data_IF_683444964918
#
_entry.id   IF_683444964918
#
_cell.length_a   1.000
_cell.length_b   1.000
_cell.length_c   1.000
_cell.angle_alpha   90.00
_cell.angle_beta   90.00
_cell.angle_gamma   90.00
#
_symmetry.space_group_name_H-M   'P 1'
#
loop_
_entity.id
_entity.type
_entity.pdbx_description
1 polymer ?
#
# COMPACT_ATOMS: atom_id res chain seq x y z
N UNK A 1 -8.15 -24.76 21.50
CA UNK A 1 -7.60 -24.00 20.70
C UNK A 1 -6.81 -22.51 20.95
N UNK A 2 -5.19 -22.32 20.52
CA UNK A 2 -4.70 -21.12 21.32
C UNK A 2 -5.32 -19.74 20.68
N UNK A 3 -6.46 -18.98 21.59
CA UNK A 3 -6.58 -17.89 20.73
C UNK A 3 -5.46 -16.72 21.29
N UNK A 4 -4.43 -16.55 20.32
CA UNK A 4 -3.63 -15.61 19.85
C UNK A 4 -4.08 -14.26 19.93
N UNK A 5 -3.66 -13.22 20.50
CA UNK A 5 -3.90 -11.95 20.30
C UNK A 5 -3.88 -11.44 19.07
N UNK A 6 -4.54 -10.63 18.14
CA UNK A 6 -4.37 -9.94 17.34
C UNK A 6 -2.54 -9.27 17.78
N UNK A 7 -1.78 -9.94 16.78
CA UNK A 7 -0.16 -9.17 16.69
C UNK A 7 -0.45 -7.73 16.72
N UNK A 8 -0.71 -6.87 17.47
CA UNK A 8 -0.36 -5.26 17.36
C UNK A 8 1.19 -4.96 16.83
N UNK A 9 1.49 -4.79 15.71
CA UNK A 9 2.56 -4.06 15.21
C UNK A 9 2.31 -2.68 15.66
N UNK A 10 3.59 -2.39 16.38
CA UNK A 10 3.88 -0.87 17.29
C UNK A 10 4.71 0.00 15.71
N UNK A 11 4.51 1.21 15.45
CA UNK A 11 4.99 2.28 14.53
C UNK A 11 7.00 1.63 14.33
N UNK A 12 7.30 1.48 15.73
CA UNK A 12 8.81 0.55 16.20
C UNK A 12 9.33 -0.67 15.79
N UNK A 13 8.21 -2.09 15.32
CA UNK A 13 8.40 -2.71 15.03
C UNK A 13 8.69 -2.44 13.65
N UNK A 14 7.72 -1.87 13.07
CA UNK A 14 7.84 -1.45 11.34
C UNK A 14 8.82 -0.45 11.12
N UNK A 15 9.04 0.39 11.64
CA UNK A 15 10.83 0.74 11.13
C UNK A 15 11.73 -0.08 11.22
N UNK A 16 12.12 -1.08 12.51
CA UNK A 16 13.32 -1.67 12.42
C UNK A 16 13.00 -2.70 11.45
N UNK A 17 11.91 -3.20 11.34
CA UNK A 17 11.44 -3.90 10.15
C UNK A 17 12.07 -3.46 8.46
N UNK A 18 11.80 -2.55 8.23
CA UNK A 18 11.76 -1.77 7.12
C UNK A 18 13.42 -1.91 7.11
N UNK A 19 14.37 -0.58 8.24
CA UNK A 19 15.21 -0.69 8.01
C UNK A 19 16.39 -1.84 8.01
N UNK A 20 16.18 -2.53 9.22
CA UNK A 20 17.10 -3.30 9.24
C UNK A 20 16.86 -5.19 8.17
N UNK A 21 15.55 -4.82 8.22
CA UNK A 21 15.09 -6.21 7.25
C UNK A 21 14.88 -6.29 5.95
N UNK A 22 14.75 -5.34 5.49
CA UNK A 22 14.82 -4.70 3.74
C UNK A 22 15.22 -3.73 3.38
N UNK A 23 16.78 -3.18 4.23
CA UNK A 23 17.49 -2.14 3.94
C UNK A 23 16.76 -0.91 3.46
N UNK A 24 15.43 -0.50 4.00
CA UNK A 24 15.07 0.46 3.84
C UNK A 24 15.33 2.19 4.47
N UNK A 25 15.44 3.13 3.74
CA UNK A 25 15.97 4.06 4.23
C UNK A 25 14.98 4.86 5.42
N UNK A 26 13.53 4.48 5.42
CA UNK A 26 12.24 5.64 5.79
C UNK A 26 11.46 5.08 5.95
N UNK A 27 10.42 4.88 7.02
CA UNK A 27 9.01 4.91 6.99
C UNK A 27 8.45 6.11 6.59
N UNK A 28 7.45 6.30 5.89
CA UNK A 28 6.96 7.28 5.43
C UNK A 28 5.23 6.78 5.43
N UNK A 29 4.26 7.29 6.11
CA UNK A 29 2.98 7.74 6.01
C UNK A 29 2.46 8.50 4.68
N UNK A 30 2.12 7.62 3.64
CA UNK A 30 1.43 8.30 1.83
C UNK A 30 0.18 8.15 2.25
N UNK A 31 -0.68 7.48 2.40
CA UNK A 31 -1.96 7.74 2.52
C UNK A 31 -2.64 6.83 4.24
N UNK A 32 -3.28 7.79 4.01
CA UNK A 32 -5.13 6.54 4.81
C UNK A 32 -6.20 6.95 4.14
N UNK A 33 -6.84 5.93 3.58
CA UNK A 33 -7.80 5.69 3.17
C UNK A 33 -8.54 4.36 3.84
N UNK A 34 -9.86 4.55 3.79
CA UNK A 34 -11.27 3.93 3.99
C UNK A 34 -11.23 3.05 2.30
N UNK A 35 -11.22 1.67 2.74
CA UNK A 35 -11.23 0.85 1.44
C UNK A 35 -12.83 0.79 0.68
N UNK A 36 -13.44 1.14 -0.33
CA UNK A 36 -14.65 1.22 -1.11
C UNK A 36 -15.18 -0.12 -1.85
N UNK A 37 -16.09 -0.22 -1.99
CA UNK A 37 -16.54 -1.43 -2.58
C UNK A 37 -15.52 -1.25 -4.10
N UNK A 38 -15.34 -0.57 -4.86
CA UNK A 38 -14.62 -0.21 -5.92
C UNK A 38 -13.01 -0.88 -5.82
N UNK A 39 -12.03 -0.66 -4.58
CA UNK A 39 -10.90 -1.25 -4.04
C UNK A 39 -10.97 -2.58 -4.29
N UNK A 40 -12.27 -3.55 -3.77
CA UNK A 40 -12.29 -4.57 -3.19
C UNK A 40 -13.38 -5.38 -4.47
N UNK A 41 -13.72 -4.99 -5.69
CA UNK A 41 -14.44 -5.29 -6.53
C UNK A 41 -13.03 -6.46 -7.49
N UNK A 42 -13.78 -7.41 -7.84
CA UNK A 42 -12.63 -8.76 -7.97
C UNK A 42 -12.31 -8.44 -9.96
N UNK A 43 -13.17 -7.39 -10.42
CA UNK A 43 -13.33 -6.89 -12.09
C UNK A 43 -12.35 -5.62 -12.27
N UNK A 44 -11.42 -5.09 -10.91
CA UNK A 44 -11.01 -4.29 -11.02
C UNK A 44 -10.07 -4.41 -10.35
N UNK A 45 -9.10 -5.32 -9.52
CA UNK A 45 -8.24 -5.97 -9.15
C UNK A 45 -6.94 -4.32 -8.55
N UNK A 46 -7.86 -3.59 -8.20
CA UNK A 46 -6.69 -2.07 -7.88
C UNK A 46 -7.33 -1.57 -6.47
N UNK A 47 -6.00 -0.74 -6.02
CA UNK A 47 -5.99 -0.04 -4.95
C UNK A 47 -6.14 1.31 -5.81
N UNK A 48 -7.27 2.06 -5.64
CA UNK A 48 -6.61 3.71 -6.01
C UNK A 48 -6.16 4.34 -5.47
N UNK A 49 -5.19 5.22 -5.07
CA UNK A 49 -4.59 6.40 -4.11
C UNK A 49 -4.65 8.01 -4.80
N UNK A 50 -6.26 8.72 -4.89
CA UNK A 50 -6.54 9.75 -5.37
C UNK A 50 -5.07 10.98 -4.52
N UNK A 51 -4.65 11.79 -5.43
CA UNK A 51 -3.60 12.51 -5.44
C UNK A 51 -3.99 13.71 -4.40
N UNK A 52 -5.12 14.10 -4.04
CA UNK A 52 -5.86 14.97 -3.11
C UNK A 52 -5.99 14.35 -1.40
N UNK A 53 -5.51 12.83 -1.72
CA UNK A 53 -5.68 12.10 -0.20
C UNK A 53 -4.24 11.23 0.28
N UNK A 54 -3.30 11.87 -0.87
CA UNK A 54 -2.21 11.38 -0.59
C UNK A 54 -1.41 13.23 0.47
N UNK A 55 -0.53 12.42 1.62
CA UNK A 55 0.43 13.35 2.76
C UNK A 55 1.14 14.22 1.49
N UNK A 56 0.88 15.79 1.78
CA UNK A 56 0.92 16.83 1.13
C UNK A 56 2.38 16.90 1.45
N UNK A 57 2.96 16.71 2.51
CA UNK A 57 4.53 17.31 2.30
C UNK A 57 5.45 15.69 2.70
N UNK A 58 4.78 14.42 2.21
CA UNK A 58 6.06 13.40 1.98
C UNK A 58 6.25 12.84 0.45
N UNK A 59 7.31 12.84 0.29
CA UNK A 59 8.02 12.35 -0.86
C UNK A 59 8.51 10.96 -0.74
N UNK A 60 7.53 10.47 -1.58
CA UNK A 60 8.01 8.66 -1.78
C UNK A 60 8.04 8.33 -3.27
N UNK A 61 7.69 9.13 -3.74
CA UNK A 61 8.81 8.64 -5.21
C UNK A 61 10.04 9.44 -5.09
N UNK A 62 10.76 8.93 -6.07
CA UNK A 62 12.18 9.58 -6.36
C UNK A 62 11.06 10.32 -8.02
N UNK A 63 11.76 11.98 -8.04
CA UNK A 63 11.83 12.28 -9.42
C UNK A 63 11.59 11.64 -10.45
N UNK A 64 12.63 10.66 -10.70
CA UNK A 64 12.62 9.32 -12.09
C UNK A 64 10.82 8.86 -12.00
N UNK A 65 10.79 8.23 -11.10
CA UNK A 65 9.82 7.55 -10.76
C UNK A 65 8.36 8.56 -10.81
N UNK A 66 8.54 9.32 -10.89
CA UNK A 66 7.73 10.23 -10.66
C UNK A 66 7.36 10.65 -12.25
N UNK A 67 8.12 11.07 -12.51
CA UNK A 67 8.56 11.50 -14.29
C UNK A 67 8.15 10.14 -15.26
N UNK A 68 8.13 9.02 -15.01
CA UNK A 68 8.03 8.04 -15.24
C UNK A 68 6.13 7.40 -15.16
N UNK A 69 6.07 7.78 -14.04
CA UNK A 69 4.32 7.64 -13.78
C UNK A 69 3.83 8.54 -14.73
N UNK A 70 4.09 9.78 -14.50
CA UNK A 70 3.34 11.08 -15.79
C UNK A 70 3.62 10.69 -17.06
N UNK A 71 4.70 10.01 -17.40
CA UNK A 71 4.98 9.48 -19.17
C UNK A 71 4.03 8.39 -19.18
N UNK A 72 3.47 7.95 -18.10
CA UNK A 72 2.57 6.69 -18.77
C UNK A 72 2.91 5.24 -18.42
N UNK A 73 4.29 5.03 -18.16
CA UNK A 73 5.46 4.09 -17.27
C UNK A 73 4.62 3.59 -16.41
N UNK A 74 5.24 2.01 -16.20
CA UNK A 74 4.53 1.75 -14.90
C UNK A 74 5.98 0.83 -14.25
N UNK A 75 5.76 0.59 -12.88
CA UNK A 75 6.79 -0.30 -12.42
C UNK A 75 6.49 -1.02 -10.78
N UNK A 76 7.29 -2.21 -10.38
CA UNK A 76 6.81 -3.08 -9.57
C UNK A 76 7.13 -2.43 -8.33
N UNK A 77 6.22 -2.38 -7.59
CA UNK A 77 6.08 -2.40 -5.99
C UNK A 77 6.25 -3.59 -4.73
N UNK A 78 6.44 -3.57 -3.98
CA UNK A 78 6.56 -4.33 -2.65
C UNK A 78 5.12 -4.26 -2.33
N UNK A 79 5.22 -5.00 -1.46
CA UNK A 79 3.38 -4.45 -0.45
C UNK A 79 3.74 -5.79 0.47
N UNK A 80 3.54 -4.94 1.84
CA UNK A 80 3.92 -5.62 2.99
C UNK A 80 2.48 -5.77 3.64
N UNK A 81 2.47 -7.28 4.28
CA UNK A 81 1.54 -7.58 5.16
C UNK A 81 0.34 -6.44 6.70
N UNK A 82 -0.05 -6.60 6.79
CA UNK A 82 -0.23 -6.67 8.60
C UNK A 82 0.56 -7.47 9.39
N UNK A 83 1.09 -8.52 9.18
CA UNK A 83 2.09 -9.43 9.85
C UNK A 83 3.24 -8.91 9.57
N UNK A 84 4.03 -7.88 8.84
CA UNK A 84 5.08 -8.19 8.24
C UNK A 84 5.49 -8.82 7.20
N UNK A 85 4.68 -9.96 7.16
CA UNK A 85 4.80 -10.65 5.96
C UNK A 85 4.43 -9.83 4.43
N UNK A 86 5.67 -10.19 3.46
CA UNK A 86 6.07 -9.57 2.39
C UNK A 86 4.89 -10.29 1.35
N UNK A 87 4.05 -9.64 0.73
CA UNK A 87 3.40 -10.31 -0.49
C UNK A 87 4.46 -10.89 -1.34
N UNK A 88 3.98 -11.88 -2.17
CA UNK A 88 5.06 -12.78 -2.41
C UNK A 88 5.22 -12.35 -3.84
N UNK A 89 4.14 -11.85 -4.45
CA UNK A 89 4.12 -10.99 -6.12
C UNK A 89 4.42 -10.03 -5.93
N UNK A 90 4.75 -8.93 -6.82
CA UNK A 90 5.10 -7.49 -6.34
C UNK A 90 3.63 -6.78 -7.03
N UNK A 91 3.19 -5.87 -6.94
CA UNK A 91 1.76 -4.92 -7.30
C UNK A 91 2.66 -3.97 -8.65
N UNK A 92 1.78 -3.95 -9.32
CA UNK A 92 2.00 -2.78 -10.57
C UNK A 92 1.84 -1.31 -10.14
N UNK A 93 2.57 -0.37 -10.33
CA UNK A 93 2.33 0.84 -9.76
C UNK A 93 2.26 2.03 -11.04
N UNK A 94 0.95 2.58 -11.10
CA UNK A 94 0.87 3.13 -12.54
C UNK A 94 0.29 4.64 -12.24
N UNK A 95 0.06 5.50 -12.91
CA UNK A 95 -0.92 6.88 -12.88
C UNK A 95 -1.68 6.73 -13.64
N UNK A 96 -2.96 7.19 -13.10
CA UNK A 96 -3.96 7.24 -13.94
C UNK A 96 -4.74 8.40 -14.07
N UNK A 97 -4.32 9.49 -15.41
CA UNK A 97 -5.12 10.52 -15.38
C UNK A 97 -6.91 10.77 -15.57
N UNK A 98 -7.40 11.30 -14.61
CA UNK A 98 -8.74 11.37 -15.19
C UNK A 98 -8.77 12.91 -15.67
N UNK A 99 -10.11 13.19 -16.09
CA UNK A 99 -10.56 14.31 -16.60
C UNK A 99 -9.79 15.40 -15.86
N UNK A 100 -10.11 15.37 -14.74
CA UNK A 100 -9.84 16.40 -13.80
C UNK A 100 -9.32 16.56 -12.84
N UNK A 101 -8.79 15.15 -12.43
CA UNK A 101 -7.93 14.55 -11.02
C UNK A 101 -7.02 13.22 -11.99
N UNK A 102 -6.30 12.94 -10.95
CA UNK A 102 -4.94 11.87 -11.00
C UNK A 102 -5.32 11.24 -9.52
N UNK A 103 -4.74 10.13 -10.14
CA UNK A 103 -4.78 8.98 -9.25
C UNK A 103 -3.51 8.01 -8.97
N UNK A 104 -2.41 8.06 -8.18
CA UNK A 104 -1.90 6.63 -8.23
C UNK A 104 -2.99 5.39 -8.04
N UNK A 105 -2.80 3.97 -8.58
CA UNK A 105 -2.91 2.98 -8.49
C UNK A 105 -1.86 2.08 -8.64
N UNK A 106 -2.60 0.78 -7.44
CA UNK A 106 -1.99 -0.66 -7.22
C UNK A 106 -2.37 -1.51 -8.13
N UNK A 107 -2.07 -2.26 -9.19
CA UNK A 107 -3.20 -3.29 -9.65
C UNK A 107 -2.26 -4.86 -9.74
N UNK A 108 -2.75 -5.09 -10.31
CA UNK A 108 -2.25 -7.02 -11.10
C UNK A 108 -2.58 -7.62 -9.70
N UNK A 109 -2.00 -7.83 -8.67
CA UNK A 109 -2.13 -8.35 -7.50
C UNK A 109 -2.93 -8.28 -6.37
N UNK A 110 -3.62 -7.34 -6.10
CA UNK A 110 -4.43 -6.45 -5.17
C UNK A 110 -5.44 -7.01 -4.68
N UNK A 111 -6.15 -8.03 -5.44
CA UNK A 111 -6.86 -9.08 -4.91
C UNK A 111 -6.73 -9.66 -4.40
N UNK A 112 -5.60 -10.65 -4.90
CA UNK A 112 -4.79 -11.70 -4.36
C UNK A 112 -4.49 -11.31 -3.22
N UNK A 113 -3.69 -10.26 -2.74
CA UNK A 113 -3.26 -9.73 -1.28
C UNK A 113 -4.42 -9.56 -0.50
N UNK A 114 -5.77 -8.89 -0.62
CA UNK A 114 -7.13 -8.76 0.02
C UNK A 114 -7.58 -10.14 0.48
N UNK A 115 -7.68 -11.18 -0.42
CA UNK A 115 -8.64 -12.35 -0.45
C UNK A 115 -7.48 -12.95 0.21
N UNK A 116 -6.32 -13.15 0.06
CA UNK A 116 -5.38 -13.96 0.90
C UNK A 116 -5.22 -13.56 2.98
N UNK A 117 -6.31 -13.20 3.35
CA UNK A 117 -6.83 -13.13 4.04
C UNK A 117 -5.98 -13.93 5.31
N UNK A 118 -5.14 -12.76 5.74
CA UNK A 118 -3.90 -13.28 7.04
C UNK A 118 -4.76 -13.11 8.02
N UNK A 119 -5.02 -14.07 9.06
CA UNK A 119 -5.83 -14.36 10.40
C UNK A 119 -5.17 -13.08 10.87
N UNK A 120 -6.26 -12.35 11.10
CA UNK A 120 -5.88 -10.90 11.96
C UNK A 120 -6.23 -10.14 10.97
N UNK A 121 -6.52 -9.30 9.84
CA UNK A 121 -7.45 -8.98 9.23
C UNK A 121 -9.00 -8.47 10.28
N UNK A 122 -8.93 -9.28 11.28
CA UNK A 122 -9.85 -8.49 12.12
C UNK A 122 -9.30 -7.23 12.78
N UNK A 123 -8.56 -6.27 11.76
CA UNK A 123 -8.41 -4.93 12.74
C UNK A 123 -10.05 -3.94 12.38
N UNK A 124 -10.39 -3.92 13.31
CA UNK A 124 -11.32 -2.40 13.72
C UNK A 124 -11.05 -1.65 12.52
N UNK A 125 -12.04 -1.20 11.24
CA UNK A 125 -12.15 -0.46 10.51
C UNK A 125 -11.90 1.21 10.71
N UNK A 126 -10.87 1.61 12.32
CA UNK A 126 -10.76 2.60 12.75
C UNK A 126 -8.89 2.59 13.04
N UNK A 127 -8.06 3.60 12.20
CA UNK A 127 -7.01 3.61 12.33
C UNK A 127 -6.13 2.92 11.19
N UNK A 128 -6.38 4.09 9.60
CA UNK A 128 -5.25 4.53 8.44
C UNK A 128 -3.76 3.63 9.05
N UNK A 129 -3.24 3.59 7.40
CA UNK A 129 -2.37 3.78 6.87
C UNK A 129 -1.84 2.39 5.71
N UNK A 130 -1.65 2.78 4.43
CA UNK A 130 -0.83 1.89 3.59
C UNK A 130 0.43 2.73 3.67
N UNK A 131 1.36 1.84 4.02
CA UNK A 131 2.65 2.03 4.10
C UNK A 131 3.12 1.41 2.70
N UNK A 132 3.65 2.61 1.58
CA UNK A 132 4.80 1.84 0.69
C UNK A 132 6.48 2.26 1.16
N UNK A 133 7.29 1.67 1.28
CA UNK A 133 8.97 1.26 0.72
C UNK A 133 9.31 1.34 -0.03
#
# INVERSE_FOLDING_TARGET
MKNSKPMVISKQMLEEFITNGMNGKDLKLVLKKILYESDLRKNQNRLSMPMNQLEKNIEFLTENEKEDLENGKEFEVGLLGPRLKKHEKPMMMKMWRLKSTSSYVLKTNWNEFVEGKQEGFEATFRDSGVVFS
#
